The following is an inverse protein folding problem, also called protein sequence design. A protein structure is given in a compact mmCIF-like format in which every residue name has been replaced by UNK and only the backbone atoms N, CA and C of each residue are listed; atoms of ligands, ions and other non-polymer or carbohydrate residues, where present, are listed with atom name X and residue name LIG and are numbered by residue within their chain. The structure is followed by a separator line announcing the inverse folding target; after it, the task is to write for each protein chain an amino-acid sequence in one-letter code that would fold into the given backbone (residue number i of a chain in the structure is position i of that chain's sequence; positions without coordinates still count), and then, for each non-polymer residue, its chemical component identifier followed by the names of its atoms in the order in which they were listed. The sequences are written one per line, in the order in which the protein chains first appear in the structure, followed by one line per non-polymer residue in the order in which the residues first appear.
data_IF_154671241897
#
_entry.id   IF_154671241897
#
_cell.length_a   1.000
_cell.length_b   1.000
_cell.length_c   1.000
_cell.angle_alpha   90.00
_cell.angle_beta   90.00
_cell.angle_gamma   90.00
#
_symmetry.space_group_name_H-M   'P 1'
#
loop_
_entity.id
_entity.type
_entity.pdbx_description
1 polymer ?
#
# COMPACT_ATOMS: atom_id res chain seq x y z
N UNK A 1 15.58 -8.96 16.40
CA UNK A 1 16.74 -8.11 16.65
C UNK A 1 16.92 -8.01 15.03
N UNK A 2 17.10 -6.43 14.60
CA UNK A 2 16.92 -6.09 13.27
C UNK A 2 18.50 -6.17 13.27
N UNK A 3 19.01 -6.82 11.52
CA UNK A 3 19.95 -6.50 11.18
C UNK A 3 20.25 -5.17 10.28
N UNK A 4 21.23 -4.28 11.27
CA UNK A 4 22.73 -3.53 9.73
C UNK A 4 23.54 -4.20 9.68
N UNK A 5 23.88 -3.42 8.62
CA UNK A 5 25.64 -3.79 8.39
C UNK A 5 26.77 -3.80 9.51
N UNK A 6 27.47 -4.83 9.35
CA UNK A 6 28.64 -4.61 10.41
C UNK A 6 29.46 -4.13 10.16
N UNK A 7 30.36 -3.70 10.86
CA UNK A 7 31.42 -2.87 10.41
C UNK A 7 32.42 -3.22 9.54
N UNK A 8 32.73 -4.63 9.56
CA UNK A 8 33.64 -5.60 8.86
C UNK A 8 32.56 -6.07 7.50
N UNK A 9 31.67 -5.78 7.29
CA UNK A 9 31.23 -6.14 5.96
C UNK A 9 30.72 -5.22 5.06
N UNK A 10 31.40 -5.67 3.77
CA UNK A 10 30.58 -5.09 2.54
C UNK A 10 29.50 -4.91 2.23
N UNK A 11 28.82 -4.11 1.37
CA UNK A 11 27.05 -4.20 0.79
C UNK A 11 26.78 -5.64 0.18
N UNK A 12 28.07 -5.92 -0.78
CA UNK A 12 28.10 -7.87 -0.84
C UNK A 12 27.52 -8.34 -0.08
N UNK A 13 28.69 -8.66 1.02
CA UNK A 13 28.38 -9.75 2.35
C UNK A 13 26.81 -9.04 2.70
N UNK A 14 26.40 -8.10 3.09
CA UNK A 14 25.02 -7.39 3.73
C UNK A 14 23.90 -8.21 2.59
N UNK A 15 23.67 -7.34 1.71
CA UNK A 15 22.86 -8.29 0.48
C UNK A 15 22.84 -9.71 0.92
N UNK A 16 24.07 -10.22 0.36
CA UNK A 16 23.67 -12.05 0.53
C UNK A 16 23.36 -12.61 2.00
N UNK A 17 23.64 -11.95 2.72
CA UNK A 17 23.25 -12.35 4.14
C UNK A 17 21.38 -11.80 4.59
N UNK A 18 20.78 -10.94 4.09
CA UNK A 18 19.60 -10.33 4.12
C UNK A 18 18.91 -11.20 3.35
N UNK A 19 18.94 -10.96 1.88
CA UNK A 19 17.79 -11.39 0.68
C UNK A 19 17.51 -13.09 1.51
N UNK A 20 18.52 -13.79 1.76
CA UNK A 20 17.86 -15.19 2.42
C UNK A 20 16.61 -15.17 3.28
N UNK A 21 16.46 -13.63 4.00
CA UNK A 21 15.57 -13.67 5.14
C UNK A 21 13.98 -13.87 4.79
N UNK A 22 14.06 -13.30 3.32
CA UNK A 22 12.49 -13.07 2.64
C UNK A 22 12.32 -14.05 1.53
N UNK A 23 13.38 -14.85 1.30
CA UNK A 23 13.34 -15.93 0.11
C UNK A 23 12.39 -17.19 0.59
N UNK A 24 11.39 -17.38 -0.60
CA UNK A 24 10.32 -18.26 -0.39
C UNK A 24 9.56 -18.14 1.13
N UNK A 25 9.03 -17.35 1.76
CA UNK A 25 8.33 -16.32 2.76
C UNK A 25 6.95 -16.09 2.03
N UNK A 26 5.81 -17.08 1.97
CA UNK A 26 4.29 -16.40 1.19
C UNK A 26 3.82 -15.50 3.01
N UNK A 27 3.66 -14.85 2.91
CA UNK A 27 2.69 -13.41 3.73
C UNK A 27 2.38 -12.19 3.75
N UNK A 28 1.41 -12.55 3.33
CA UNK A 28 0.63 -11.47 2.34
C UNK A 28 0.59 -10.12 3.17
N UNK A 29 0.33 -10.14 4.40
CA UNK A 29 0.26 -9.37 5.42
C UNK A 29 1.71 -9.16 6.27
N UNK A 30 2.90 -9.72 6.12
CA UNK A 30 4.08 -9.00 6.20
C UNK A 30 5.28 -7.88 5.09
N UNK A 31 5.90 -6.74 5.74
CA UNK A 31 6.28 -6.03 4.90
C UNK A 31 7.43 -6.27 5.54
N UNK A 32 8.84 -6.08 4.97
CA UNK A 32 9.84 -5.97 5.61
C UNK A 32 10.76 -4.84 4.78
N UNK A 33 11.49 -3.94 6.20
CA UNK A 33 12.11 -3.17 6.17
C UNK A 33 13.62 -3.49 6.44
N UNK A 34 14.57 -3.14 5.79
CA UNK A 34 15.79 -3.62 6.13
C UNK A 34 16.23 -2.09 6.89
N UNK A 35 17.17 -2.77 7.94
CA UNK A 35 18.05 -1.71 9.00
C UNK A 35 19.32 -1.35 8.40
N UNK A 36 18.93 0.02 7.06
CA UNK A 36 20.03 0.46 7.01
C UNK A 36 20.51 1.99 7.54
N UNK A 37 19.79 2.49 8.32
CA UNK A 37 20.15 3.91 8.59
C UNK A 37 19.95 3.99 9.90
N UNK A 38 18.97 2.59 10.75
CA UNK A 38 18.88 2.58 11.75
C UNK A 38 17.52 3.16 12.46
N UNK A 39 16.73 3.49 11.39
CA UNK A 39 15.36 4.38 11.49
C UNK A 39 13.94 4.16 10.58
N UNK A 40 14.50 3.09 9.52
CA UNK A 40 14.13 3.05 8.85
C UNK A 40 12.97 2.72 8.98
N UNK A 41 12.15 1.47 9.39
CA UNK A 41 10.95 0.94 10.25
C UNK A 41 10.04 2.16 10.51
N UNK A 42 10.26 2.77 11.50
CA UNK A 42 9.80 3.63 12.22
C UNK A 42 9.83 5.39 11.19
N UNK A 43 10.40 5.11 10.20
CA UNK A 43 10.31 6.40 9.30
C UNK A 43 9.14 5.58 8.27
N UNK A 44 8.90 4.19 8.08
CA UNK A 44 7.88 3.73 7.40
C UNK A 44 7.09 3.64 7.66
N UNK A 45 6.86 3.26 8.89
CA UNK A 45 5.11 3.26 9.96
C UNK A 45 4.95 4.49 9.69
N UNK A 46 5.67 5.89 10.37
CA UNK A 46 5.67 7.06 10.64
C UNK A 46 4.75 8.10 8.62
N UNK A 47 5.40 7.02 7.98
CA UNK A 47 4.82 7.87 6.43
C UNK A 47 3.60 7.22 6.52
N UNK A 48 3.03 5.97 6.55
CA UNK A 48 2.32 5.06 6.09
C UNK A 48 1.07 5.61 7.21
N UNK A 49 1.07 6.29 8.58
CA UNK A 49 0.16 6.93 10.03
C UNK A 49 0.45 8.36 9.70
N UNK A 50 1.01 9.00 8.54
CA UNK A 50 0.90 10.64 8.24
C UNK A 50 -0.84 11.16 8.30
N UNK A 51 -1.08 12.24 8.68
CA UNK A 51 -2.05 12.76 8.79
C UNK A 51 -2.39 13.38 7.06
N UNK A 52 -1.54 13.35 6.49
CA UNK A 52 -1.54 13.78 5.07
C UNK A 52 -1.92 12.98 3.97
N UNK A 53 -1.74 11.83 5.01
CA UNK A 53 -2.38 10.40 3.80
C UNK A 53 -3.84 9.82 4.46
N UNK A 54 -4.06 8.68 3.25
CA UNK A 54 -5.37 8.09 3.67
C UNK A 54 -5.01 6.61 3.77
N UNK A 55 -5.59 5.29 4.19
CA UNK A 55 -5.10 4.15 3.90
C UNK A 55 -4.79 3.50 2.08
N UNK A 56 -5.26 4.28 1.41
CA UNK A 56 -4.81 4.05 0.01
C UNK A 56 -4.01 4.78 0.00
N UNK A 57 -3.65 5.69 0.03
CA UNK A 57 -2.35 6.15 -0.41
C UNK A 57 -0.67 5.50 0.03
N UNK A 58 -0.07 5.18 -1.16
CA UNK A 58 0.95 4.30 -1.12
C UNK A 58 2.57 5.37 -0.44
N UNK A 59 3.28 4.55 0.62
CA UNK A 59 4.11 5.16 0.96
C UNK A 59 5.12 5.54 0.04
N UNK A 60 5.08 5.40 -1.50
CA UNK A 60 6.06 6.21 -2.51
C UNK A 60 5.46 7.58 -2.50
N UNK A 61 4.26 8.29 -2.26
CA UNK A 61 3.86 9.27 -2.78
C UNK A 61 4.46 10.94 -2.32
N UNK A 62 5.16 11.15 -3.55
CA UNK A 62 6.24 12.18 -2.85
C UNK A 62 5.71 13.14 -2.64
N UNK A 63 4.31 13.62 -3.10
CA UNK A 63 3.67 14.57 -2.40
C UNK A 63 3.49 14.68 -0.90
N UNK A 64 3.64 14.14 -0.32
CA UNK A 64 3.56 14.10 0.68
C UNK A 64 4.81 14.75 1.39
N UNK A 65 5.64 14.73 0.74
CA UNK A 65 7.21 15.67 1.11
C UNK A 65 8.78 14.44 1.41
N UNK A 66 9.36 15.09 1.76
CA UNK A 66 10.79 14.15 1.96
C UNK A 66 10.48 13.58 3.27
N UNK A 67 11.11 12.66 3.83
CA UNK A 67 11.47 11.48 5.07
C UNK A 67 12.24 12.64 6.06
N UNK A 68 11.70 12.40 7.17
CA UNK A 68 11.77 13.07 7.76
C UNK A 68 13.22 12.35 8.83
N UNK A 69 14.10 13.29 9.04
CA UNK A 69 15.40 12.98 9.76
C UNK A 69 16.92 12.79 8.73
N UNK A 70 17.50 12.34 9.65
CA UNK A 70 19.07 12.43 9.16
C UNK A 70 19.15 11.75 7.80
N UNK A 71 18.65 11.81 6.66
CA UNK A 71 18.71 10.96 5.66
C UNK A 71 20.13 11.28 4.82
N UNK A 72 20.60 12.75 4.89
CA UNK A 72 21.50 12.88 4.13
C UNK A 72 22.84 12.18 4.25
N UNK A 73 23.14 11.61 5.42
CA UNK A 73 24.14 11.19 6.26
C UNK A 73 24.09 9.25 5.32
N UNK A 74 24.66 9.28 4.13
CA UNK A 74 24.49 8.08 4.05
C UNK A 74 25.67 6.83 4.73
N UNK A 75 25.30 6.14 5.01
CA UNK A 75 25.95 4.64 5.37
C UNK A 75 27.00 4.23 4.89
N UNK A 76 28.05 3.53 5.59
CA UNK A 76 29.23 2.98 4.40
C UNK A 76 29.62 1.89 5.04
N UNK A 77 29.90 1.05 3.77
CA UNK A 77 30.54 -0.46 4.53
C UNK A 77 31.97 -0.53 4.73
N UNK A 78 32.91 -1.34 4.97
CA UNK A 78 34.14 -1.37 5.18
C UNK A 78 34.93 -0.82 4.84
N UNK A 79 34.76 -0.97 3.15
CA UNK A 79 35.76 -0.59 2.11
C UNK A 79 35.10 1.41 2.48
N UNK A 80 34.27 1.72 2.79
CA UNK A 80 34.08 3.24 2.74
C UNK A 80 33.35 3.80 1.87
N UNK A 81 32.42 2.71 1.06
CA UNK A 81 31.50 2.90 -0.10
C UNK A 81 30.54 2.59 0.25
N UNK A 82 29.60 4.52 0.30
CA UNK A 82 28.66 4.73 0.17
C UNK A 82 27.19 4.13 -0.06
N UNK A 83 26.38 3.99 0.82
CA UNK A 83 25.11 3.65 0.02
C UNK A 83 24.21 3.84 -0.73
N UNK A 84 24.22 3.27 -2.43
CA UNK A 84 23.95 3.80 -3.65
C UNK A 84 22.48 3.09 -3.99
N UNK A 85 21.99 4.00 -5.41
CA UNK A 85 20.45 3.51 -5.59
C UNK A 85 20.85 2.12 -6.35
N UNK A 86 21.93 1.57 -6.90
CA UNK A 86 22.07 0.32 -7.09
C UNK A 86 21.90 -1.14 -5.74
N UNK A 87 22.05 -1.07 -4.72
CA UNK A 87 22.17 -1.74 -3.58
C UNK A 87 20.54 -1.38 -3.33
N UNK A 88 19.86 -0.57 -3.54
CA UNK A 88 18.56 -0.46 -2.77
C UNK A 88 17.34 -0.96 -3.91
N UNK A 89 17.77 -0.53 -5.08
CA UNK A 89 17.37 -1.69 -6.34
C UNK A 89 17.00 -3.09 -5.97
N UNK A 90 18.20 -3.59 -5.90
CA UNK A 90 18.61 -4.67 -5.38
C UNK A 90 17.96 -5.29 -4.48
N UNK A 91 18.03 -4.57 -3.35
CA UNK A 91 17.14 -5.13 -2.06
C UNK A 91 15.24 -4.93 -2.56
N UNK A 92 15.19 -3.98 -3.18
CA UNK A 92 13.90 -3.50 -3.63
C UNK A 92 13.45 -4.90 -4.67
N UNK A 93 14.15 -5.51 -5.57
CA UNK A 93 13.94 -6.67 -6.22
C UNK A 93 14.31 -7.98 -5.62
N UNK A 94 14.66 -8.07 -4.54
CA UNK A 94 14.37 -8.74 -3.17
C UNK A 94 13.08 -8.98 -2.30
N UNK A 95 11.95 -7.72 -2.86
CA UNK A 95 11.01 -7.71 -1.72
C UNK A 95 11.20 -7.08 -0.45
N UNK A 96 12.25 -6.15 -0.12
CA UNK A 96 12.49 -5.24 0.58
C UNK A 96 11.44 -4.15 -0.05
N UNK A 97 11.10 -3.20 1.35
CA UNK A 97 10.87 -2.25 1.18
C UNK A 97 11.67 -0.84 1.18
N UNK A 98 12.33 0.21 0.75
CA UNK A 98 13.56 0.77 0.64
C UNK A 98 13.08 2.45 0.86
N UNK A 99 14.04 2.84 1.29
CA UNK A 99 13.80 4.27 1.16
C UNK A 99 14.31 4.43 -0.19
N UNK A 100 14.09 5.37 -1.10
CA UNK A 100 14.66 5.50 -2.52
C UNK A 100 14.68 7.40 -2.48
N UNK A 101 15.76 7.91 -3.85
CA UNK A 101 15.84 8.81 -4.19
C UNK A 101 15.96 8.95 -5.69
N UNK A 102 15.25 9.84 -6.20
CA UNK A 102 15.01 10.79 -7.33
C UNK A 102 16.69 11.71 -8.01
N UNK A 103 16.98 11.27 -9.14
CA UNK A 103 18.16 12.17 -9.62
C UNK A 103 17.76 13.54 -9.69
N UNK A 104 18.23 14.57 -9.50
CA UNK A 104 17.87 15.73 -9.68
C UNK A 104 16.78 15.99 -9.48
N UNK A 105 15.96 15.71 -8.06
CA UNK A 105 14.74 15.81 -7.10
C UNK A 105 15.51 15.71 -5.37
N UNK A 106 15.12 16.85 -5.10
CA UNK A 106 16.18 17.10 -3.84
C UNK A 106 15.25 15.88 -2.96
N UNK A 107 15.62 15.44 -2.01
CA UNK A 107 15.34 14.73 -0.67
C UNK A 107 15.25 13.61 -1.05
N UNK A 108 14.94 12.65 0.27
CA UNK A 108 14.66 11.30 0.24
C UNK A 108 12.93 10.91 0.58
N UNK A 109 13.15 9.98 -0.12
CA UNK A 109 11.87 9.75 -0.43
C UNK A 109 11.82 7.72 0.14
N UNK A 110 10.19 7.47 0.15
CA UNK A 110 9.99 5.92 -0.08
C UNK A 110 9.93 5.28 -1.27
N UNK A 111 10.70 4.02 -1.34
CA UNK A 111 9.93 3.43 -2.74
C UNK A 111 8.09 3.10 -1.85
N UNK A 112 8.13 1.97 -2.91
CA UNK A 112 6.83 1.01 -2.46
C UNK A 112 6.96 0.23 -1.75
N UNK A 113 5.77 0.01 -0.98
CA UNK A 113 5.08 -0.97 0.29
C UNK A 113 5.27 -2.39 -0.37
N UNK A 114 6.24 -2.83 -0.65
CA UNK A 114 6.40 -4.30 -0.97
C UNK A 114 5.95 -4.95 0.22
N UNK A 115 5.09 -5.77 -0.17
CA UNK A 115 4.59 -6.92 0.84
C UNK A 115 5.40 -8.54 0.48
N UNK A 116 5.24 -9.68 1.33
CA UNK A 116 5.60 -11.16 0.97
C UNK A 116 4.28 -11.43 0.73
N UNK A 117 3.62 -11.37 -0.33
CA UNK A 117 2.83 -12.18 -1.05
C UNK A 117 3.30 -12.70 -2.11
N UNK A 118 2.79 -14.07 -2.45
CA UNK A 118 3.41 -14.48 -3.68
C UNK A 118 2.92 -13.94 -4.78
N UNK A 119 3.82 -14.65 -6.00
CA UNK A 119 3.93 -13.91 -7.49
C UNK A 119 2.82 -13.58 -7.94
N UNK A 120 2.51 -12.56 -8.44
CA UNK A 120 1.06 -12.22 -9.15
C UNK A 120 -0.04 -12.70 -7.82
N UNK A 121 0.46 -12.48 -6.31
CA UNK A 121 -0.85 -12.34 -5.65
C UNK A 121 -1.68 -10.67 -5.69
N UNK A 122 -2.80 -10.82 -5.10
CA UNK A 122 -3.44 -9.40 -4.99
C UNK A 122 -2.51 -8.49 -3.87
N UNK A 123 -2.00 -8.83 -3.13
CA UNK A 123 -1.62 -8.32 -1.67
C UNK A 123 0.02 -7.76 -2.46
N UNK A 124 0.43 -8.11 -3.36
CA UNK A 124 2.12 -7.65 -3.44
C UNK A 124 2.10 -5.95 -3.09
N UNK A 125 1.33 -5.38 -2.72
CA UNK A 125 0.92 -3.80 -2.47
C UNK A 125 0.65 -3.41 -1.15
N UNK A 126 1.39 -2.55 -0.23
CA UNK A 126 0.76 -2.82 1.51
C UNK A 126 -0.95 -1.74 0.72
N UNK A 127 -0.82 -0.91 0.23
CA UNK A 127 -2.27 0.09 -0.16
C UNK A 127 -3.07 -0.30 -0.41
N UNK A 128 -2.98 -1.89 -1.43
CA UNK A 128 -3.97 -2.82 -1.60
C UNK A 128 -4.58 -3.31 -0.29
N UNK A 129 -4.05 -3.96 0.83
CA UNK A 129 -4.39 -4.75 1.61
C UNK A 129 -4.95 -3.85 2.64
N UNK A 130 -4.47 -2.80 2.77
CA UNK A 130 -4.79 -1.94 4.08
C UNK A 130 -6.32 -1.01 3.71
N UNK A 131 -6.56 -1.30 2.69
CA UNK A 131 -8.07 -0.84 2.19
C UNK A 131 -9.00 -1.66 2.29
N UNK A 132 -8.60 -3.07 1.96
CA UNK A 132 -9.48 -4.17 2.49
C UNK A 132 -9.56 -4.68 3.70
N UNK A 133 -8.35 -4.19 4.08
CA UNK A 133 -8.39 -4.40 5.85
C UNK A 133 -9.89 -3.15 6.46
N UNK A 134 -9.61 -2.56 6.28
CA UNK A 134 -10.50 -1.26 6.75
C UNK A 134 -11.94 -1.41 6.15
N UNK A 135 -12.04 -2.10 4.78
CA UNK A 135 -13.19 -1.91 4.30
C UNK A 135 -13.74 -3.31 5.66
N UNK A 136 -13.45 -4.85 5.48
CA UNK A 136 -13.45 -5.55 6.53
C UNK A 136 -14.06 -4.90 8.02
N UNK A 137 -13.13 -4.16 8.75
CA UNK A 137 -13.34 -3.64 10.07
C UNK A 137 -14.23 -2.67 10.51
N UNK A 138 -14.86 -2.40 9.08
CA UNK A 138 -15.77 -1.83 9.17
C UNK A 138 -17.24 -2.55 9.02
N UNK A 139 -17.65 -3.51 8.07
CA UNK A 139 -18.17 -4.23 8.12
C UNK A 139 -18.71 -5.23 8.41
N UNK A 140 -17.63 -5.50 9.35
CA UNK A 140 -17.71 -6.85 10.13
C UNK A 140 -18.48 -6.69 11.83
N UNK A 141 -18.59 -5.60 12.38
CA UNK A 141 -19.58 -5.35 13.21
C UNK A 141 -20.83 -5.03 13.60
N UNK A 142 -20.94 -4.20 11.76
CA UNK A 142 -22.72 -4.63 10.97
C UNK A 142 -23.70 -6.16 10.84
N UNK A 143 -22.25 -7.21 10.76
CA UNK A 143 -22.45 -8.28 10.33
C UNK A 143 -22.57 -9.10 11.80
N UNK A 144 -21.78 -8.29 12.76
CA UNK A 144 -22.44 -9.11 14.27
C UNK A 144 -23.81 -8.75 15.12
N UNK A 145 -23.77 -7.33 14.56
CA UNK A 145 -24.98 -6.91 15.49
C UNK A 145 -26.31 -7.71 14.38
N UNK A 146 -26.43 -8.73 13.60
CA UNK A 146 -27.13 -9.36 12.47
C UNK A 146 -27.16 -10.98 13.13
N UNK A 147 -26.53 -11.14 14.18
CA UNK A 147 -26.46 -12.41 14.83
C UNK A 147 -28.02 -12.75 15.60
N UNK A 148 -28.28 -13.50 14.86
CA UNK A 148 -29.74 -14.00 15.54
C UNK A 148 -31.27 -13.09 15.19
N UNK A 149 -30.71 -11.69 14.71
CA UNK A 149 -31.72 -10.62 14.48
C UNK A 149 -32.60 -11.60 13.21
N UNK A 150 -33.92 -11.46 13.34
CA UNK A 150 -34.88 -12.04 12.12
C UNK A 150 -35.02 -10.58 11.38
N UNK A 151 -34.08 -9.45 11.00
CA UNK A 151 -34.36 -8.57 10.18
C UNK A 151 -33.29 -9.29 8.87
N UNK A 152 -32.75 -10.27 9.76
CA UNK A 152 -31.86 -10.88 8.36
C UNK A 152 -32.29 -12.55 8.22
N UNK A 153 -33.30 -12.77 7.23
CA UNK A 153 -33.65 -13.79 6.87
C UNK A 153 -33.63 -13.84 5.46
N UNK A 154 -34.05 -15.13 5.21
CA UNK A 154 -33.73 -15.64 3.62
C UNK A 154 -34.88 -15.33 2.40
N UNK A 155 -35.63 -14.43 2.96
CA UNK A 155 -36.65 -14.46 2.16
C UNK A 155 -36.01 -12.91 0.94
N UNK A 156 -36.16 -12.58 -0.31
CA UNK A 156 -35.60 -11.50 -1.16
C UNK A 156 -35.31 -10.40 -0.90
N UNK A 157 -36.39 -9.82 0.05
CA UNK A 157 -36.72 -8.29 0.51
C UNK A 157 -35.56 -8.23 1.94
N UNK A 158 -35.59 -9.26 2.33
CA UNK A 158 -34.83 -8.85 3.68
C UNK A 158 -33.06 -9.16 3.34
N UNK A 159 -32.59 -10.00 2.00
CA UNK A 159 -31.46 -10.06 1.56
C UNK A 159 -31.15 -8.58 0.90
N UNK A 160 -31.90 -8.37 0.06
CA UNK A 160 -31.90 -7.20 -0.73
C UNK A 160 -31.43 -5.92 0.06
N UNK A 161 -32.33 -5.79 1.55
CA UNK A 161 -31.96 -4.82 2.33
C UNK A 161 -30.86 -4.65 3.04
N UNK A 162 -30.64 -5.99 3.64
CA UNK A 162 -29.08 -6.25 4.56
C UNK A 162 -27.95 -6.11 3.75
N UNK A 163 -28.03 -6.33 2.10
CA UNK A 163 -27.16 -6.28 1.21
C UNK A 163 -26.69 -4.47 0.95
N UNK A 164 -27.70 -3.44 1.07
CA UNK A 164 -27.50 -2.23 1.26
C UNK A 164 -27.31 -1.96 2.43
N UNK A 165 -27.35 -2.54 3.59
CA UNK A 165 -27.26 -2.56 4.85
C UNK A 165 -25.64 -2.49 5.01
N UNK A 166 -24.89 -3.69 4.31
CA UNK A 166 -23.11 -3.91 4.32
C UNK A 166 -22.66 -3.27 3.90
N UNK A 167 -23.10 -2.22 2.63
CA UNK A 167 -22.81 -1.95 1.74
C UNK A 167 -22.77 -0.55 2.34
N UNK A 168 -23.18 0.18 3.06
CA UNK A 168 -23.33 1.53 3.38
C UNK A 168 -21.70 2.10 4.00
N UNK A 169 -20.92 0.99 4.60
CA UNK A 169 -18.85 1.14 4.77
C UNK A 169 -18.54 1.78 3.67
N UNK A 170 -18.89 0.87 2.30
CA UNK A 170 -18.24 0.87 0.94
C UNK A 170 -18.48 2.39 0.20
N UNK A 171 -19.90 2.88 0.49
CA UNK A 171 -20.65 3.72 0.17
C UNK A 171 -19.81 4.88 0.45
N UNK A 172 -19.77 4.79 1.62
CA UNK A 172 -18.92 5.89 2.69
C UNK A 172 -17.33 5.96 2.08
N UNK A 173 -16.58 4.95 2.08
CA UNK A 173 -15.27 4.96 1.73
C UNK A 173 -15.23 5.25 0.54
N UNK A 174 -15.79 5.60 -0.20
CA UNK A 174 -15.95 5.64 -1.97
C UNK A 174 -16.47 7.15 -2.11
N UNK A 175 -16.34 7.97 -0.94
CA UNK A 175 -16.58 9.24 -1.60
C UNK A 175 -15.13 9.78 -0.87
N UNK A 176 -15.13 10.94 -1.91
CA UNK A 176 -13.74 12.18 -1.82
C UNK A 176 -13.79 12.84 -0.50
N UNK A 177 -12.81 12.73 -0.32
CA UNK A 177 -12.58 13.53 1.33
C UNK A 177 -11.80 14.89 0.98
N UNK A 178 -11.62 15.39 2.09
CA UNK A 178 -11.04 16.59 2.14
C UNK A 178 -9.76 16.56 3.27
N UNK A 179 -8.76 16.91 2.89
CA UNK A 179 -7.30 16.60 4.33
C UNK A 179 -6.58 17.35 3.75
N UNK A 180 -6.63 18.28 5.18
CA UNK A 180 -5.87 19.77 4.79
C UNK A 180 -5.53 20.65 3.60
N UNK A 181 -6.89 20.88 3.34
CA UNK A 181 -6.98 21.51 2.16
C UNK A 181 -6.95 20.81 0.82
N UNK A 182 -6.66 19.71 0.70
CA UNK A 182 -6.17 18.87 -0.56
C UNK A 182 -7.84 17.80 -0.42
N UNK A 183 -7.98 17.92 -1.65
CA UNK A 183 -9.11 16.93 -2.12
C UNK A 183 -8.34 15.38 -2.43
N UNK A 184 -9.02 14.41 -1.90
CA UNK A 184 -8.65 12.93 -2.31
C UNK A 184 -9.37 12.03 -2.86
N UNK A 185 -9.87 11.02 -3.60
CA UNK A 185 -10.37 10.36 -4.24
C UNK A 185 -11.01 9.95 -2.85
N UNK A 186 -12.14 8.83 -3.11
CA UNK A 186 -12.48 8.19 -2.19
C UNK A 186 -11.38 7.02 -2.42
N UNK A 187 -11.16 5.90 -1.01
CA UNK A 187 -10.28 4.73 -0.84
C UNK A 187 -10.88 3.80 -1.78
N UNK A 188 -12.04 3.86 -1.97
CA UNK A 188 -12.47 2.60 -2.75
C UNK A 188 -13.20 2.93 -3.93
N UNK A 189 -13.31 2.79 -5.14
CA UNK A 189 -14.72 2.72 -5.92
C UNK A 189 -16.03 2.59 -5.92
N UNK A 190 -16.94 3.16 -6.53
CA UNK A 190 -18.67 3.24 -5.29
C UNK A 190 -18.77 1.81 -6.14
N UNK A 191 -19.44 1.34 -5.02
CA UNK A 191 -19.56 -0.03 -5.28
C UNK A 191 -20.81 -0.24 -5.70
N UNK A 192 -20.66 -1.49 -6.69
CA UNK A 192 -22.37 -1.72 -7.29
C UNK A 192 -22.81 -2.71 -6.90
N UNK A 193 -24.34 -2.83 -7.19
CA UNK A 193 -24.91 -4.10 -6.79
C UNK A 193 -24.34 -5.15 -7.17
N UNK A 194 -24.22 -6.29 -6.37
CA UNK A 194 -23.56 -7.55 -6.33
C UNK A 194 -22.73 -7.40 -5.46
N UNK A 195 -21.96 -6.55 -5.01
CA UNK A 195 -20.31 -6.20 -4.57
C UNK A 195 -20.28 -6.74 -2.80
N UNK A 196 -22.05 -7.02 -2.59
CA UNK A 196 -22.31 -7.45 -1.67
C UNK A 196 -23.08 -8.35 -1.76
N UNK A 197 -23.14 -9.97 -1.55
CA UNK A 197 -23.75 -11.06 -1.65
C UNK A 197 -23.57 -11.72 -0.70
N UNK A 198 -25.35 -12.27 -0.01
CA UNK A 198 -25.33 -12.69 1.03
C UNK A 198 -26.45 -14.12 0.14
N UNK A 199 -25.50 -15.46 1.29
CA UNK A 199 -26.02 -16.71 0.67
C UNK A 199 -26.29 -17.77 2.32
N UNK A 200 -27.02 -18.10 1.60
CA UNK A 200 -27.92 -18.86 3.28
C UNK A 200 -27.16 -20.45 2.96
N UNK A 201 -26.43 -20.80 3.69
CA UNK A 201 -26.02 -22.37 3.53
C UNK A 201 -26.68 -23.24 4.44
N UNK A 202 -27.74 -22.41 5.87
CA UNK A 202 -28.41 -23.37 6.06
C UNK A 202 -29.30 -22.22 6.73
N UNK A 203 -30.43 -22.86 7.95
CA UNK A 203 -31.48 -21.96 8.49
C UNK A 203 -30.75 -21.19 9.46
N UNK A 204 -29.45 -21.42 9.53
CA UNK A 204 -28.81 -21.36 11.12
C UNK A 204 -27.24 -20.15 10.77
N UNK A 205 -26.78 -20.67 9.38
CA UNK A 205 -25.36 -20.21 8.89
C UNK A 205 -25.91 -19.32 7.24
N UNK A 206 -24.98 -18.33 7.45
CA UNK A 206 -25.14 -16.82 6.22
C UNK A 206 -23.50 -16.54 5.94
N UNK A 207 -23.37 -16.86 4.74
CA UNK A 207 -21.88 -16.19 4.31
C UNK A 207 -22.54 -14.88 3.76
N UNK A 208 -21.19 -14.12 3.77
CA UNK A 208 -21.59 -12.71 3.25
C UNK A 208 -20.13 -12.20 2.13
N UNK A 209 -20.13 -12.53 1.17
CA UNK A 209 -18.83 -12.23 0.32
C UNK A 209 -19.43 -10.66 -0.02
N UNK A 210 -18.08 -10.37 -0.24
CA UNK A 210 -17.40 -8.76 -0.22
C UNK A 210 -16.42 -8.17 -1.40
N UNK A 211 -16.97 -7.59 -2.92
CA UNK A 211 -15.87 -7.21 -3.45
C UNK A 211 -15.54 -5.87 -3.31
N UNK A 212 -14.47 -5.42 -3.14
CA UNK A 212 -13.48 -3.91 -2.93
C UNK A 212 -12.87 -3.91 -3.91
N UNK A 213 -12.97 -2.59 -4.54
CA UNK A 213 -12.13 -2.35 -5.73
C UNK A 213 -11.59 -0.73 -5.48
N UNK A 214 -10.25 -0.85 -4.86
CA UNK A 214 -9.46 0.33 -4.89
C UNK A 214 -9.45 0.97 -6.20
N UNK A 215 -9.27 2.68 -6.03
CA UNK A 215 -8.57 3.28 -7.05
C UNK A 215 -7.22 2.98 -7.73
N UNK A 216 -6.61 3.05 -8.74
CA UNK A 216 -5.15 3.03 -9.27
C UNK A 216 -4.42 4.33 -8.81
N UNK A 217 -3.39 4.38 -8.96
CA UNK A 217 -2.32 5.17 -8.60
C UNK A 217 -0.87 4.98 -9.53
N UNK A 218 -0.50 6.31 -10.08
CA UNK A 218 0.48 6.11 -10.79
C UNK A 218 2.16 5.59 -10.41
N UNK A 219 2.73 4.74 -9.92
CA UNK A 219 3.81 4.38 -9.67
C UNK A 219 5.00 5.12 -10.36
N UNK A 220 4.98 4.70 -11.90
CA UNK A 220 6.02 5.42 -12.99
C UNK A 220 5.27 6.27 -13.80
N UNK A 221 5.75 7.19 -14.32
CA UNK A 221 5.07 8.38 -15.18
C UNK A 221 6.34 8.48 -16.15
N UNK A 222 6.26 8.13 -17.70
CA UNK A 222 6.81 8.32 -19.02
C UNK A 222 6.83 9.70 -19.43
N UNK A 223 7.46 10.93 -19.24
CA UNK A 223 6.74 11.82 -20.17
C UNK A 223 7.73 11.91 -21.80
N UNK A 224 6.66 11.45 -22.42
CA UNK A 224 7.37 11.98 -24.02
C UNK A 224 7.51 13.07 -24.52
N UNK A 225 8.56 13.56 -24.90
CA UNK A 225 8.40 15.56 -25.23
C UNK A 225 8.54 15.26 -27.45
N UNK A 226 7.83 15.71 -27.74
CA UNK A 226 8.27 15.77 -29.33
C UNK A 226 8.08 17.53 -29.57
N UNK A 227 9.28 17.59 -30.54
CA UNK A 227 9.11 19.12 -30.97
C UNK A 227 8.57 19.18 -32.15
N UNK A 228 8.12 20.09 -32.02
CA UNK A 228 6.95 20.13 -33.15
C UNK A 228 7.69 21.96 -34.12
N UNK A 229 8.18 21.55 -35.29
CA UNK A 229 9.24 22.24 -36.02
C UNK A 229 8.15 22.59 -37.24
N UNK A 230 6.89 22.57 -37.34
CA UNK A 230 5.75 23.21 -38.17
C UNK A 230 5.86 24.48 -38.52
N UNK A 231 6.26 25.31 -39.76
CA UNK A 231 6.61 26.91 -39.90
C UNK A 231 4.89 26.67 -39.14
N UNK A 232 4.27 27.91 -38.35
CA UNK A 232 3.44 28.56 -38.23
C UNK A 232 3.61 29.39 -39.16
N UNK A 233 3.91 29.91 -40.14
CA UNK A 233 4.17 30.92 -41.14
C UNK A 233 3.36 30.70 -42.18
N UNK A 234 2.86 29.42 -42.21
CA UNK A 234 2.55 28.82 -43.97
C UNK A 234 0.83 28.61 -43.83
N UNK A 235 0.43 28.73 -42.43
CA UNK A 235 -0.78 28.91 -42.24
C UNK A 235 -1.97 29.92 -42.38
#
# INVERSE_FOLDING_TARGET
VTRSIAAEESWSDFEAAIKPLVNDVAGDQVSVVPHLWGFDLGTYAGRLCNKAVTVADSPMRVATGALLGSWSAKPTDKDGREMDRGILKSLEAARFSVPYWYPSYPGVYWADGNMLDVPAGDYQCIENLRVVQKAMRRVYPLAVARIADRKLNSTPASIAANQTYFMRPLREMSRAVEIMGIQFPGEVKQPNGGDITINWKTKYQVEIYMVVTPYNCPKQITCNLMLDLSNQAEA
#
